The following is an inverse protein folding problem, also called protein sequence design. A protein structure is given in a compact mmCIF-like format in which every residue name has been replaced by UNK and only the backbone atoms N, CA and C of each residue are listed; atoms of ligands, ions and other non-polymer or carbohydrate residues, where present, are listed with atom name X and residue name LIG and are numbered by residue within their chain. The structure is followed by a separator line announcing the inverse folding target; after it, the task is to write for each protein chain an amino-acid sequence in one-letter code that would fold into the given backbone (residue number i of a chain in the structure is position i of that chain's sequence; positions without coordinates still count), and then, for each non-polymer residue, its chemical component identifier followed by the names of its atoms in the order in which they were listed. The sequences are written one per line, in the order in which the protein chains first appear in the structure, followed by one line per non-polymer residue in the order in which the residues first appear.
data_IF_546100148265
#
_entry.id   IF_546100148265
#
_cell.length_a   1.000
_cell.length_b   1.000
_cell.length_c   1.000
_cell.angle_alpha   90.00
_cell.angle_beta   90.00
_cell.angle_gamma   90.00
#
_symmetry.space_group_name_H-M   'P 1'
#
loop_
_entity.id
_entity.type
_entity.pdbx_description
1 polymer ?
#
# COMPACT_ATOMS: atom_id res chain seq x y z
N UNK A 1 -7.49 -34.93 -32.29
CA UNK A 1 -7.45 -33.93 -32.04
C UNK A 1 -6.78 -33.11 -30.96
N UNK A 2 -5.92 -31.81 -31.80
CA UNK A 2 -4.84 -31.25 -30.65
C UNK A 2 -5.93 -30.37 -29.44
N UNK A 3 -4.95 -30.28 -28.58
CA UNK A 3 -5.96 -29.35 -27.09
C UNK A 3 -5.52 -27.99 -27.59
N UNK A 4 -5.42 -27.60 -28.66
CA UNK A 4 -5.71 -26.49 -29.27
C UNK A 4 -7.12 -26.15 -30.08
N UNK A 5 -7.35 -27.49 -30.52
CA UNK A 5 -8.97 -27.54 -31.05
C UNK A 5 -10.38 -27.93 -29.76
N UNK A 6 -9.82 -28.25 -28.50
CA UNK A 6 -10.63 -27.81 -27.32
C UNK A 6 -10.36 -26.69 -26.73
N UNK A 7 -9.09 -25.67 -26.83
CA UNK A 7 -9.51 -24.12 -26.59
C UNK A 7 -10.32 -23.57 -27.19
N UNK A 8 -10.33 -23.60 -28.73
CA UNK A 8 -11.21 -22.67 -29.16
C UNK A 8 -12.90 -23.09 -28.86
N UNK A 9 -13.57 -23.97 -27.99
CA UNK A 9 -14.70 -23.80 -27.81
C UNK A 9 -14.80 -23.51 -26.10
N UNK A 10 -14.17 -22.58 -25.46
CA UNK A 10 -13.98 -21.89 -24.18
C UNK A 10 -13.46 -20.53 -24.61
N UNK A 11 -13.10 -19.84 -25.72
CA UNK A 11 -12.63 -18.48 -26.46
C UNK A 11 -13.80 -18.27 -27.07
N UNK A 12 -14.22 -19.14 -28.22
CA UNK A 12 -15.63 -18.55 -28.76
C UNK A 12 -16.82 -17.73 -27.97
N UNK A 13 -16.38 -16.74 -27.83
CA UNK A 13 -17.63 -15.75 -27.36
C UNK A 13 -18.87 -16.04 -27.79
N UNK A 14 -19.91 -16.75 -27.64
CA UNK A 14 -21.28 -16.45 -28.08
C UNK A 14 -21.01 -14.79 -28.28
N UNK A 15 -21.33 -14.10 -29.41
CA UNK A 15 -21.49 -12.84 -28.89
C UNK A 15 -23.26 -12.83 -28.86
N UNK A 16 -23.26 -12.70 -27.54
CA UNK A 16 -24.17 -12.56 -27.16
C UNK A 16 -24.62 -11.28 -27.78
N UNK A 17 -25.39 -11.19 -28.74
CA UNK A 17 -26.38 -9.87 -29.38
C UNK A 17 -26.72 -8.89 -28.08
N UNK A 18 -26.04 -8.21 -27.25
CA UNK A 18 -25.94 -6.99 -26.69
C UNK A 18 -26.90 -6.25 -27.75
N UNK A 19 -28.09 -5.84 -27.45
CA UNK A 19 -28.61 -4.82 -28.22
C UNK A 19 -28.46 -3.49 -27.97
N UNK A 20 -27.31 -3.29 -27.91
CA UNK A 20 -26.30 -2.03 -27.43
C UNK A 20 -26.23 -1.29 -29.22
N UNK A 21 -27.12 -1.10 -30.14
CA UNK A 21 -26.73 -0.11 -31.05
C UNK A 21 -26.28 1.38 -29.87
N UNK A 22 -25.54 1.28 -29.42
CA UNK A 22 -24.72 3.07 -29.31
C UNK A 22 -24.72 4.03 -30.23
N UNK A 23 -25.98 4.51 -29.87
CA UNK A 23 -26.14 5.35 -31.39
C UNK A 23 -24.63 6.57 -31.21
N UNK A 24 -24.29 6.60 -31.86
CA UNK A 24 -22.76 7.45 -32.13
C UNK A 24 -22.46 8.47 -31.66
N UNK A 25 -23.57 9.35 -31.15
CA UNK A 25 -23.90 10.35 -30.45
C UNK A 25 -24.52 10.52 -29.34
N UNK A 26 -24.09 9.48 -28.34
CA UNK A 26 -25.42 9.23 -26.86
C UNK A 26 -24.12 9.92 -25.79
N UNK A 27 -23.27 10.43 -26.04
CA UNK A 27 -22.53 11.05 -25.10
C UNK A 27 -22.21 12.67 -24.57
N UNK A 28 -22.26 12.91 -23.53
CA UNK A 28 -22.48 14.27 -22.60
C UNK A 28 -21.09 14.79 -21.58
N UNK A 29 -21.02 16.19 -22.02
CA UNK A 29 -20.34 16.39 -20.30
C UNK A 29 -21.45 16.83 -19.95
N UNK A 30 -21.31 16.82 -18.31
CA UNK A 30 -21.91 18.12 -17.03
C UNK A 30 -21.30 18.16 -15.83
N UNK A 31 -21.60 19.37 -15.11
CA UNK A 31 -20.68 19.79 -14.19
C UNK A 31 -22.31 19.62 -13.13
N UNK A 32 -21.50 19.90 -11.98
CA UNK A 32 -22.19 19.11 -10.82
C UNK A 32 -21.90 20.76 -9.90
N UNK A 33 -22.87 21.44 -9.47
CA UNK A 33 -22.53 23.04 -9.05
C UNK A 33 -23.65 23.40 -7.62
N UNK A 34 -23.05 24.21 -6.27
CA UNK A 34 -23.75 24.61 -5.26
C UNK A 34 -24.78 25.32 -6.04
N UNK A 35 -26.37 25.50 -5.69
CA UNK A 35 -27.23 26.13 -6.16
C UNK A 35 -27.01 27.33 -6.03
N UNK A 36 -26.74 27.83 -4.64
CA UNK A 36 -27.06 29.13 -3.99
C UNK A 36 -25.76 30.00 -4.53
N UNK A 37 -24.70 29.39 -4.17
CA UNK A 37 -23.27 29.83 -5.02
C UNK A 37 -22.98 30.07 -6.12
N UNK A 38 -23.73 29.02 -6.97
CA UNK A 38 -23.15 28.58 -8.56
C UNK A 38 -21.51 27.76 -8.38
N UNK A 39 -20.67 27.55 -7.73
CA UNK A 39 -20.06 26.89 -7.31
C UNK A 39 -19.72 25.46 -7.84
N UNK A 40 -18.88 25.08 -8.86
CA UNK A 40 -18.48 23.83 -9.77
C UNK A 40 -17.86 23.42 -8.77
N UNK A 41 -18.27 21.75 -8.61
CA UNK A 41 -17.81 20.93 -7.74
C UNK A 41 -16.91 19.41 -8.24
N UNK A 42 -17.59 19.71 -9.50
CA UNK A 42 -17.52 18.36 -10.40
C UNK A 42 -17.76 18.15 -12.13
N UNK A 43 -16.74 17.95 -12.45
CA UNK A 43 -17.02 18.34 -14.32
C UNK A 43 -16.87 16.58 -14.57
N UNK A 44 -17.84 16.19 -15.09
CA UNK A 44 -18.40 14.28 -15.61
C UNK A 44 -18.29 14.65 -16.81
N UNK A 45 -17.86 13.28 -17.42
CA UNK A 45 -18.91 12.98 -18.80
C UNK A 45 -19.44 12.01 -18.97
N UNK A 46 -20.54 11.34 -19.65
CA UNK A 46 -21.63 10.11 -19.72
C UNK A 46 -22.10 10.43 -20.83
N UNK A 47 -22.72 8.60 -20.70
CA UNK A 47 -23.02 8.30 -21.77
C UNK A 47 -24.83 7.82 -21.39
N UNK A 48 -25.90 8.24 -22.16
CA UNK A 48 -27.13 7.95 -22.09
C UNK A 48 -27.96 8.79 -21.22
N UNK A 49 -29.27 7.95 -20.76
CA UNK A 49 -30.28 9.10 -19.94
C UNK A 49 -29.68 9.00 -18.53
N UNK A 50 -28.99 7.98 -18.07
CA UNK A 50 -28.74 7.75 -16.54
C UNK A 50 -27.35 7.76 -16.06
N UNK A 51 -26.16 8.30 -16.76
CA UNK A 51 -25.24 8.78 -16.30
C UNK A 51 -24.74 9.79 -15.43
N UNK A 52 -25.29 10.55 -14.80
CA UNK A 52 -25.05 11.72 -14.34
C UNK A 52 -24.60 11.56 -12.94
N UNK A 53 -23.44 10.34 -12.58
CA UNK A 53 -23.02 9.38 -11.30
C UNK A 53 -21.79 10.27 -11.62
N UNK A 54 -21.31 10.42 -10.57
CA UNK A 54 -19.62 10.73 -10.18
C UNK A 54 -18.47 9.68 -10.22
N UNK A 55 -19.08 8.44 -10.79
CA UNK A 55 -17.67 7.64 -11.02
C UNK A 55 -16.93 7.36 -9.95
N UNK A 56 -15.80 7.20 -9.79
CA UNK A 56 -15.05 6.93 -9.22
C UNK A 56 -15.26 7.98 -7.34
N UNK A 57 -15.59 9.07 -8.15
CA UNK A 57 -15.66 10.16 -7.12
C UNK A 57 -17.21 10.01 -6.25
N UNK A 58 -17.74 9.24 -6.68
CA UNK A 58 -19.41 8.96 -6.14
C UNK A 58 -19.28 8.57 -4.26
N UNK A 59 -18.37 8.42 -4.09
CA UNK A 59 -18.66 8.63 -2.26
C UNK A 59 -18.15 9.98 -2.06
N UNK A 60 -17.93 11.19 -2.68
CA UNK A 60 -17.30 12.30 -2.13
C UNK A 60 -18.82 13.39 -2.88
N UNK A 61 -18.89 13.30 -3.72
CA UNK A 61 -20.19 13.72 -5.14
C UNK A 61 -21.38 13.71 -3.69
N UNK A 62 -21.73 12.18 -3.30
CA UNK A 62 -22.87 11.84 -2.83
C UNK A 62 -22.90 12.84 -1.46
N UNK A 63 -21.45 12.84 -0.88
CA UNK A 63 -22.03 13.32 0.66
C UNK A 63 -21.96 14.57 0.65
N UNK A 64 -21.55 15.62 -0.78
CA UNK A 64 -21.97 17.19 -0.69
C UNK A 64 -23.44 17.72 -0.93
N UNK A 65 -23.89 16.40 -2.03
CA UNK A 65 -25.98 16.43 -1.72
C UNK A 65 -26.53 16.17 -0.73
N UNK A 66 -25.56 15.21 0.03
CA UNK A 66 -26.29 15.01 1.08
C UNK A 66 -26.74 16.51 2.22
N UNK A 67 -25.68 17.35 2.14
CA UNK A 67 -25.08 18.69 3.06
C UNK A 67 -25.59 19.72 2.52
N UNK A 68 -25.84 19.75 0.92
CA UNK A 68 -25.82 21.23 0.28
C UNK A 68 -27.02 21.02 -1.16
N UNK A 69 -27.83 21.92 -1.17
CA UNK A 69 -28.87 21.94 -2.31
C UNK A 69 -27.80 22.40 -3.92
N UNK A 70 -27.83 21.12 -4.74
CA UNK A 70 -26.98 21.12 -5.69
C UNK A 70 -27.77 20.78 -7.10
N UNK A 71 -27.61 21.39 -8.04
CA UNK A 71 -27.49 21.31 -9.57
C UNK A 71 -26.96 20.35 -10.21
N UNK A 72 -27.49 19.69 -11.26
CA UNK A 72 -26.58 18.94 -12.08
C UNK A 72 -27.29 19.40 -13.77
N UNK A 73 -26.19 20.02 -14.42
CA UNK A 73 -26.43 20.91 -15.70
C UNK A 73 -25.29 20.14 -16.77
N UNK A 74 -25.76 19.54 -18.11
CA UNK A 74 -25.57 19.19 -19.22
C UNK A 74 -24.86 20.77 -19.53
N UNK A 75 -23.80 20.51 -19.98
CA UNK A 75 -22.78 21.81 -20.59
C UNK A 75 -22.95 21.53 -22.32
N UNK A 76 -22.95 20.20 -22.36
CA UNK A 76 -23.04 19.55 -23.91
C UNK A 76 -23.19 18.41 -24.31
N UNK A 77 -24.57 17.85 -25.07
CA UNK A 77 -24.63 16.65 -25.22
C UNK A 77 -24.34 16.14 -26.96
N UNK A 78 -25.03 15.19 -27.30
CA UNK A 78 -24.66 14.58 -28.66
C UNK A 78 -23.27 14.75 -29.40
N UNK A 79 -21.95 13.66 -28.46
CA UNK A 79 -20.88 13.79 -28.62
C UNK A 79 -20.76 12.26 -28.91
N UNK A 80 -19.54 12.15 -30.01
CA UNK A 80 -18.66 11.03 -29.39
C UNK A 80 -18.03 10.91 -28.17
N UNK A 81 -17.26 9.75 -27.67
CA UNK A 81 -16.72 9.16 -26.49
C UNK A 81 -15.47 10.31 -26.18
N UNK A 82 -14.99 9.71 -27.15
CA UNK A 82 -13.82 11.06 -27.28
C UNK A 82 -13.97 12.14 -27.18
N UNK A 83 -14.42 12.89 -27.98
CA UNK A 83 -14.98 14.26 -28.23
C UNK A 83 -15.48 14.56 -26.76
N UNK A 84 -16.27 13.78 -25.54
CA UNK A 84 -17.26 14.10 -23.96
C UNK A 84 -16.20 13.94 -23.53
N UNK A 85 -14.82 12.74 -23.43
CA UNK A 85 -13.73 12.81 -22.73
C UNK A 85 -12.73 14.31 -22.71
N UNK A 86 -12.33 14.78 -24.19
CA UNK A 86 -11.84 16.12 -24.13
C UNK A 86 -12.33 17.16 -23.79
N UNK A 87 -13.62 17.18 -24.12
CA UNK A 87 -14.61 18.48 -23.96
C UNK A 87 -14.50 18.62 -21.95
N UNK A 88 -14.87 17.36 -21.29
CA UNK A 88 -14.48 17.40 -19.91
C UNK A 88 -13.25 17.79 -19.45
N UNK A 89 -11.91 17.29 -20.40
CA UNK A 89 -10.80 17.86 -19.77
C UNK A 89 -10.30 19.51 -19.35
N UNK A 90 -11.07 20.03 -21.04
CA UNK A 90 -11.31 21.32 -21.44
C UNK A 90 -11.89 22.47 -20.13
N UNK A 91 -13.23 21.67 -19.82
CA UNK A 91 -14.22 22.75 -18.93
C UNK A 91 -13.61 22.67 -17.53
N UNK A 92 -13.03 21.28 -17.36
CA UNK A 92 -12.05 21.24 -15.79
C UNK A 92 -11.35 21.95 -16.04
N UNK A 93 -10.32 22.59 -16.99
CA UNK A 93 -9.09 23.14 -16.97
C UNK A 93 -9.79 24.44 -16.75
N UNK A 94 -10.86 24.78 -17.65
CA UNK A 94 -11.46 26.15 -17.59
C UNK A 94 -12.05 26.31 -15.90
N UNK A 95 -12.64 25.73 -14.86
CA UNK A 95 -12.77 25.78 -13.96
C UNK A 95 -11.76 26.30 -12.99
N UNK A 96 -10.87 25.51 -13.29
CA UNK A 96 -9.47 25.81 -12.37
C UNK A 96 -8.80 26.79 -12.41
N UNK A 97 -8.57 26.85 -14.08
CA UNK A 97 -8.05 28.42 -14.16
C UNK A 97 -8.75 29.68 -14.26
N UNK A 98 -10.10 29.94 -14.06
CA UNK A 98 -11.01 31.10 -13.86
C UNK A 98 -11.18 30.94 -12.43
N UNK A 99 -11.89 29.86 -11.92
CA UNK A 99 -12.07 30.22 -10.22
C UNK A 99 -11.30 29.62 -9.00
N UNK A 100 -11.82 30.12 -8.21
CA UNK A 100 -11.13 29.08 -6.97
C UNK A 100 -12.00 28.19 -6.57
N UNK A 101 -12.70 27.70 -7.35
CA UNK A 101 -13.96 26.50 -6.98
C UNK A 101 -13.29 25.12 -6.22
N UNK A 102 -13.70 24.76 -5.06
CA UNK A 102 -13.13 23.15 -5.05
C UNK A 102 -13.47 22.18 -5.31
N UNK A 103 -12.75 21.33 -6.13
CA UNK A 103 -13.31 20.60 -7.08
C UNK A 103 -12.74 19.12 -6.99
N UNK A 104 -13.70 18.03 -7.02
CA UNK A 104 -13.55 16.28 -6.39
C UNK A 104 -12.90 15.60 -7.42
N UNK A 105 -12.65 16.10 -8.77
CA UNK A 105 -12.83 15.03 -9.62
C UNK A 105 -11.09 14.83 -9.28
N UNK A 106 -10.67 13.57 -9.36
CA UNK A 106 -9.44 12.71 -8.84
C UNK A 106 -8.70 13.40 -10.04
N UNK A 107 -8.31 13.22 -11.48
CA UNK A 107 -7.25 13.43 -11.84
C UNK A 107 -7.75 15.14 -12.40
N UNK A 108 -7.14 15.51 -12.39
CA UNK A 108 -6.96 17.30 -13.14
C UNK A 108 -6.00 17.56 -14.20
N UNK A 109 -6.17 18.16 -15.27
CA UNK A 109 -5.73 18.29 -16.82
C UNK A 109 -4.19 18.54 -15.99
N UNK A 110 -3.63 18.12 -17.10
CA UNK A 110 -1.87 18.23 -17.36
C UNK A 110 -1.66 20.08 -17.78
N UNK A 111 -0.92 20.02 -17.07
CA UNK A 111 -0.13 21.33 -17.05
C UNK A 111 -0.88 22.58 -15.73
N UNK A 112 -2.03 22.35 -15.16
CA UNK A 112 -2.41 22.86 -13.88
C UNK A 112 -1.32 22.43 -12.57
N UNK A 113 -1.45 23.52 -12.17
CA UNK A 113 -0.58 23.40 -10.66
C UNK A 113 -1.71 23.68 -9.39
N UNK A 114 -2.72 23.97 -9.61
CA UNK A 114 -3.73 23.72 -9.02
C UNK A 114 -4.26 22.26 -8.88
N UNK A 115 -4.73 21.71 -7.43
CA UNK A 115 -4.86 20.21 -6.85
C UNK A 115 -5.96 20.15 -7.29
N UNK A 116 -6.64 19.22 -6.94
CA UNK A 116 -7.61 18.31 -6.41
C UNK A 116 -8.36 18.54 -4.86
N UNK A 117 -9.48 19.38 -4.88
CA UNK A 117 -10.18 19.14 -3.29
C UNK A 117 -9.84 17.73 -2.63
N UNK A 118 -9.30 16.71 -3.09
CA UNK A 118 -9.58 15.32 -1.89
C UNK A 118 -8.36 15.25 -1.95
N UNK A 119 -7.21 16.63 -2.04
CA UNK A 119 -6.40 16.22 -1.19
C UNK A 119 -6.25 17.08 0.11
N UNK A 120 -5.29 17.26 0.79
CA UNK A 120 -4.75 17.94 2.48
C UNK A 120 -5.51 19.53 2.25
N UNK A 121 -6.03 19.51 2.88
CA UNK A 121 -6.51 20.63 3.41
C UNK A 121 -5.52 21.59 3.79
N UNK A 122 -5.20 22.94 3.40
CA UNK A 122 -3.91 23.85 3.64
C UNK A 122 -4.29 24.37 5.70
N UNK A 123 -5.57 24.13 6.06
CA UNK A 123 -5.05 24.21 6.66
C UNK A 123 -4.62 23.11 8.18
N UNK A 124 -4.40 21.79 7.35
CA UNK A 124 -4.12 21.11 8.16
C UNK A 124 -2.81 21.11 8.60
N UNK A 125 -2.08 20.95 9.75
CA UNK A 125 -0.80 21.04 10.34
C UNK A 125 0.23 20.62 9.50
N UNK A 126 1.46 21.39 9.29
CA UNK A 126 2.30 20.58 8.54
C UNK A 126 3.42 19.34 9.55
N UNK A 127 3.77 18.30 9.47
CA UNK A 127 4.27 17.21 10.09
C UNK A 127 5.64 17.74 10.56
N UNK A 128 5.69 17.31 11.93
CA UNK A 128 7.11 17.65 12.48
C UNK A 128 7.89 16.54 13.17
N UNK A 129 9.02 16.82 13.24
CA UNK A 129 10.36 15.46 13.93
C UNK A 129 9.59 15.21 15.01
N UNK A 130 9.02 13.85 15.57
CA UNK A 130 8.64 13.12 16.62
C UNK A 130 7.53 13.75 17.29
N UNK A 131 6.69 14.17 16.26
CA UNK A 131 5.54 14.59 16.93
C UNK A 131 4.38 13.68 16.45
N UNK A 132 3.55 13.42 16.65
CA UNK A 132 2.05 13.09 16.39
C UNK A 132 1.18 14.18 15.27
N UNK A 133 1.11 13.77 14.33
CA UNK A 133 0.20 14.57 13.26
C UNK A 133 -1.25 14.24 13.61
N UNK A 134 -2.26 15.00 12.90
CA UNK A 134 -3.25 15.32 12.94
C UNK A 134 -4.36 14.52 12.24
N UNK A 135 -5.60 13.73 12.81
CA UNK A 135 -6.45 14.00 11.86
C UNK A 135 -6.67 14.68 10.38
N UNK A 136 -6.58 14.31 9.78
CA UNK A 136 -6.38 15.82 8.37
C UNK A 136 -7.24 15.95 7.92
N UNK A 137 -8.11 16.87 7.68
CA UNK A 137 -9.23 17.10 6.93
C UNK A 137 -8.99 17.46 4.98
N UNK A 138 -9.10 16.56 4.09
CA UNK A 138 -9.17 17.47 2.81
C UNK A 138 -9.97 18.22 2.26
N UNK A 139 -9.62 19.00 1.66
CA UNK A 139 -10.09 20.70 1.30
C UNK A 139 -11.38 20.84 0.68
N UNK A 140 -12.06 19.87 0.16
CA UNK A 140 -13.61 19.59 -0.13
C UNK A 140 -14.28 19.07 1.35
N UNK A 141 -13.80 18.30 1.87
CA UNK A 141 -14.49 17.86 3.12
C UNK A 141 -14.64 19.48 4.09
N UNK A 142 -13.70 20.60 3.86
CA UNK A 142 -13.27 21.41 5.28
C UNK A 142 -14.26 22.72 4.17
N UNK A 143 -14.25 22.84 3.00
CA UNK A 143 -15.20 23.60 2.16
C UNK A 143 -16.44 23.38 2.14
N UNK A 144 -17.00 22.27 1.81
CA UNK A 144 -18.26 22.05 1.81
C UNK A 144 -18.87 21.19 2.82
N UNK A 145 -18.38 20.56 3.81
CA UNK A 145 -18.74 19.74 4.25
C UNK A 145 -18.62 20.31 5.95
N UNK A 146 -17.71 21.52 6.02
CA UNK A 146 -17.91 22.39 7.58
C UNK A 146 -16.77 21.39 8.19
N UNK A 147 -16.08 20.68 7.56
CA UNK A 147 -15.25 19.65 8.74
C UNK A 147 -13.99 20.51 8.81
N UNK A 148 -13.55 20.09 10.40
CA UNK A 148 -12.19 20.36 10.56
C UNK A 148 -11.33 19.26 10.82
N UNK A 149 -9.56 19.55 10.73
CA UNK A 149 -9.00 18.33 11.41
C UNK A 149 -9.46 18.01 12.97
N UNK A 150 -8.83 17.07 13.42
CA UNK A 150 -8.83 17.04 14.31
C UNK A 150 -7.63 15.97 15.81
N UNK A 151 -7.61 16.19 16.67
CA UNK A 151 -5.94 15.49 17.38
C UNK A 151 -6.59 14.00 17.75
N UNK A 152 -5.28 12.93 17.20
CA UNK A 152 -5.88 12.35 17.74
C UNK A 152 -5.88 11.75 19.37
N UNK A 153 -6.57 10.79 19.82
CA UNK A 153 -7.20 10.53 21.39
C UNK A 153 -5.78 10.89 21.97
N UNK A 154 -5.68 10.90 23.58
CA UNK A 154 -4.97 11.59 24.35
C UNK A 154 -4.55 9.82 24.31
N UNK A 155 -3.25 9.24 24.90
CA UNK A 155 -3.44 7.83 25.13
C UNK A 155 -3.47 7.53 26.73
N UNK A 156 -4.28 6.64 26.63
CA UNK A 156 -4.58 6.18 28.00
C UNK A 156 -3.93 4.61 27.50
N UNK A 157 -2.70 4.24 28.82
CA UNK A 157 -2.25 3.47 28.87
C UNK A 157 -3.31 2.11 29.06
N UNK A 158 -4.86 2.48 30.25
CA UNK A 158 -5.66 0.95 30.70
C UNK A 158 -5.94 0.72 29.45
N UNK A 159 -6.24 1.01 27.95
CA UNK A 159 -6.86 0.73 26.70
C UNK A 159 -5.80 0.05 25.90
N UNK A 160 -4.61 0.19 25.99
CA UNK A 160 -3.71 -0.56 25.17
C UNK A 160 -3.39 -2.11 26.32
N UNK A 161 -4.28 -2.88 25.81
CA UNK A 161 -4.13 -4.36 26.04
C UNK A 161 -4.18 -5.44 24.91
N UNK A 162 -4.74 -5.12 24.00
CA UNK A 162 -4.73 -5.56 22.61
C UNK A 162 -5.10 -4.36 21.69
N UNK A 163 -3.99 -4.36 21.03
CA UNK A 163 -4.05 -2.70 20.12
C UNK A 163 -3.79 -3.16 18.19
N UNK A 164 -4.18 -2.66 17.50
CA UNK A 164 -4.13 -2.74 16.32
C UNK A 164 -3.18 -1.65 15.76
N UNK A 165 -1.72 -2.04 14.94
CA UNK A 165 -1.17 -1.18 14.23
C UNK A 165 -1.70 -0.72 12.75
N UNK A 166 -1.96 0.31 12.92
CA UNK A 166 -2.49 1.19 11.54
C UNK A 166 -1.84 1.25 10.99
N UNK A 167 -0.80 0.47 9.89
CA UNK A 167 0.33 0.31 8.84
C UNK A 167 -0.05 1.62 7.27
N UNK A 168 -1.59 1.84 7.08
CA UNK A 168 -2.30 2.35 6.60
C UNK A 168 -1.23 4.04 6.20
N UNK A 169 -1.40 4.89 5.51
CA UNK A 169 -1.42 6.32 5.62
C UNK A 169 -0.19 6.66 5.68
N UNK A 170 0.98 5.66 5.68
CA UNK A 170 2.42 6.15 5.55
C UNK A 170 2.81 6.46 4.12
N UNK A 171 3.21 7.72 4.23
CA UNK A 171 4.05 8.48 2.51
C UNK A 171 5.08 8.38 2.75
N UNK A 172 6.21 8.81 2.10
CA UNK A 172 7.30 9.36 2.11
C UNK A 172 7.91 10.73 2.63
N UNK A 173 6.22 11.54 2.70
CA UNK A 173 6.41 13.00 3.73
C UNK A 173 6.27 13.11 4.74
N UNK A 174 4.89 11.61 5.53
CA UNK A 174 5.56 11.62 6.93
C UNK A 174 7.01 11.07 7.56
N UNK A 175 7.44 9.67 6.58
CA UNK A 175 8.97 9.26 6.68
C UNK A 175 9.67 10.15 6.79
N UNK A 176 9.69 11.45 6.23
CA UNK A 176 11.09 12.25 6.16
C UNK A 176 10.70 13.10 6.89
N UNK A 177 9.50 13.86 7.72
CA UNK A 177 9.54 14.73 7.97
C UNK A 177 9.40 14.38 10.14
N UNK A 178 8.02 13.01 9.93
CA UNK A 178 8.35 12.45 11.45
C UNK A 178 9.10 11.86 12.27
N UNK A 179 9.75 10.79 10.80
CA UNK A 179 10.41 9.76 11.31
C UNK A 179 11.93 9.82 10.85
N UNK A 180 12.46 11.23 10.24
CA UNK A 180 13.68 11.19 9.15
C UNK A 180 14.33 10.04 8.72
N UNK A 181 13.54 8.79 7.93
CA UNK A 181 13.89 7.97 7.32
C UNK A 181 14.20 7.05 8.23
N UNK A 182 13.75 6.81 9.22
CA UNK A 182 13.78 5.50 10.15
C UNK A 182 13.12 5.17 10.66
N UNK A 183 11.75 5.05 9.94
CA UNK A 183 10.38 4.34 10.59
C UNK A 183 10.82 3.70 11.08
N UNK A 184 11.53 2.02 10.49
CA UNK A 184 12.23 0.57 10.72
C UNK A 184 11.95 0.91 12.44
N UNK A 185 12.79 2.02 12.93
CA UNK A 185 13.60 1.98 14.12
C UNK A 185 12.64 1.94 15.19
N UNK A 186 11.48 3.25 15.15
CA UNK A 186 10.64 3.78 15.89
C UNK A 186 9.36 2.89 16.53
N UNK A 187 8.97 1.93 14.54
CA UNK A 187 8.13 0.71 14.23
C UNK A 187 8.57 -0.38 15.60
N UNK A 188 10.29 -0.75 14.91
CA UNK A 188 10.63 -1.77 16.25
C UNK A 188 10.77 -1.12 17.83
N UNK A 189 10.93 -0.23 18.11
CA UNK A 189 10.85 -0.04 19.53
C UNK A 189 9.29 0.48 19.77
N UNK A 190 8.08 0.37 19.31
CA UNK A 190 7.22 0.66 19.64
C UNK A 190 6.93 -1.31 19.87
N UNK A 191 7.00 -2.05 19.25
CA UNK A 191 6.59 -3.34 19.27
C UNK A 191 7.55 -3.99 20.45
N UNK A 192 8.28 -3.49 20.23
CA UNK A 192 9.16 -4.27 21.80
C UNK A 192 8.69 -3.33 23.02
N UNK A 193 8.19 -2.87 22.85
CA UNK A 193 7.84 -1.99 24.55
C UNK A 193 6.57 -2.48 24.67
N UNK A 194 5.62 -2.52 23.65
CA UNK A 194 4.24 -3.41 23.75
C UNK A 194 4.52 -4.62 23.32
N UNK A 195 5.21 -5.62 23.63
CA UNK A 195 5.79 -6.91 23.87
C UNK A 195 6.21 -6.61 25.48
N UNK A 196 7.01 -6.15 25.94
CA UNK A 196 7.40 -6.19 27.38
C UNK A 196 6.45 -5.48 28.19
N UNK A 197 5.60 -5.12 28.08
CA UNK A 197 4.41 -4.48 28.61
C UNK A 197 3.37 -5.99 28.40
N UNK A 198 3.51 -6.96 27.53
CA UNK A 198 2.89 -8.36 27.69
C UNK A 198 1.46 -7.30 27.03
N UNK A 199 1.24 -6.33 25.72
CA UNK A 199 0.25 -5.92 25.11
C UNK A 199 -0.19 -6.58 24.18
N UNK A 200 -0.89 -6.99 23.84
CA UNK A 200 -1.13 -7.75 22.44
C UNK A 200 -1.28 -6.99 20.84
N UNK A 201 -0.33 -7.43 19.99
CA UNK A 201 -0.48 -6.89 18.79
C UNK A 201 -2.04 -7.37 18.07
N UNK A 202 -2.82 -7.15 17.71
CA UNK A 202 -4.00 -8.07 17.18
C UNK A 202 -3.63 -7.90 15.36
N UNK A 203 -4.07 -8.73 14.08
CA UNK A 203 -4.10 -9.23 13.22
C UNK A 203 -5.02 -8.47 12.41
N UNK A 204 -6.02 -8.56 12.99
CA UNK A 204 -7.29 -7.44 12.35
C UNK A 204 -7.52 -6.21 13.16
N UNK A 205 -8.09 -5.66 12.54
CA UNK A 205 -8.51 -4.08 12.96
C UNK A 205 -9.94 -4.07 13.80
N UNK A 206 -10.96 -4.89 13.66
CA UNK A 206 -11.84 -5.45 14.03
C UNK A 206 -12.02 -6.72 14.83
N UNK A 207 -10.83 -7.26 15.51
CA UNK A 207 -10.92 -8.25 16.22
C UNK A 207 -11.57 -7.74 17.19
N UNK A 208 -12.34 -9.34 17.74
CA UNK A 208 -13.30 -8.79 19.42
C UNK A 208 -12.77 -8.66 20.66
N UNK A 209 -11.47 -8.62 20.72
CA UNK A 209 -10.48 -7.95 21.71
C UNK A 209 -9.93 -6.63 21.30
N UNK A 210 -9.67 -6.11 20.30
CA UNK A 210 -9.41 -4.88 19.85
C UNK A 210 -9.96 -3.62 21.12
N UNK A 211 -8.68 -3.21 21.75
CA UNK A 211 -9.28 -1.79 22.40
C UNK A 211 -8.40 -0.53 22.02
N UNK A 212 -7.66 -0.20 21.15
CA UNK A 212 -6.76 0.25 21.02
C UNK A 212 -6.74 0.63 19.20
N UNK A 213 -6.60 1.43 18.42
CA UNK A 213 -6.01 1.60 17.02
C UNK A 213 -5.02 2.58 17.37
N UNK A 214 -3.78 2.05 16.67
CA UNK A 214 -2.46 2.54 16.85
C UNK A 214 -1.79 3.07 15.28
N UNK A 215 -2.06 4.29 14.49
CA UNK A 215 -1.70 4.55 13.53
C UNK A 215 -0.48 4.70 13.01
N UNK A 216 0.22 4.23 12.54
CA UNK A 216 1.77 4.58 11.88
C UNK A 216 2.25 6.21 11.06
N UNK A 217 1.04 6.26 10.21
CA UNK A 217 1.08 7.54 9.45
C UNK A 217 -0.39 8.14 10.19
N UNK A 218 -1.01 8.80 9.11
CA UNK A 218 -2.12 9.76 9.29
C UNK A 218 -3.38 9.12 8.53
N UNK A 219 -4.53 9.84 8.87
CA UNK A 219 -5.53 9.39 8.03
C UNK A 219 -6.71 10.60 8.16
N UNK A 220 -7.25 10.69 6.94
CA UNK A 220 -8.69 11.57 7.30
C UNK A 220 -9.75 11.31 8.16
N UNK A 221 -10.01 12.40 8.54
CA UNK A 221 -10.98 12.29 9.84
C UNK A 221 -11.88 11.66 9.24
N UNK A 222 -12.86 12.04 8.20
CA UNK A 222 -13.95 11.36 7.99
C UNK A 222 -13.62 9.76 7.89
N UNK A 223 -12.56 9.08 6.98
CA UNK A 223 -12.65 8.08 7.09
C UNK A 223 -12.45 7.30 8.48
N UNK A 224 -11.60 8.00 9.71
CA UNK A 224 -11.50 7.41 11.01
C UNK A 224 -12.49 7.40 11.65
N UNK A 225 -13.52 8.25 11.44
CA UNK A 225 -15.20 8.04 11.74
C UNK A 225 -15.96 6.62 11.38
N UNK A 226 -15.72 6.78 9.56
CA UNK A 226 -16.47 5.61 8.81
C UNK A 226 -16.03 4.25 9.73
N UNK A 227 -14.34 4.15 9.76
CA UNK A 227 -13.92 2.88 10.91
C UNK A 227 -14.82 2.83 12.56
N UNK A 228 -14.87 3.95 13.37
CA UNK A 228 -15.72 4.00 14.32
C UNK A 228 -16.52 3.59 13.95
N UNK A 229 -17.82 4.06 13.21
CA UNK A 229 -19.09 3.46 13.23
C UNK A 229 -19.08 1.78 12.45
N UNK A 230 -17.87 1.47 11.61
CA UNK A 230 -17.85 -0.37 11.39
C UNK A 230 -17.86 -0.61 12.59
N UNK A 231 -16.97 0.23 14.02
CA UNK A 231 -16.62 -0.61 15.42
C UNK A 231 -17.62 -0.52 15.95
N UNK A 232 -18.68 0.30 15.99
CA UNK A 232 -20.15 0.19 16.67
C UNK A 232 -20.63 -0.39 16.14
N UNK A 233 -20.58 -0.62 14.79
CA UNK A 233 -21.83 -1.77 14.48
C UNK A 233 -21.43 -3.44 14.67
N UNK A 234 -20.34 -3.60 14.42
CA UNK A 234 -19.40 -5.10 14.21
C UNK A 234 -19.28 -5.24 15.88
N UNK A 235 -18.40 -4.68 16.66
CA UNK A 235 -18.19 -4.78 18.23
C UNK A 235 -18.95 -4.36 19.17
N UNK A 236 -20.12 -3.41 18.53
CA UNK A 236 -20.72 -2.59 19.79
C UNK A 236 -19.88 -1.45 20.97
N UNK A 237 -18.54 -0.99 20.21
CA UNK A 237 -17.71 -0.85 21.10
C UNK A 237 -17.08 0.54 20.15
N UNK A 238 -17.12 1.81 20.90
CA UNK A 238 -16.23 2.75 20.32
C UNK A 238 -14.53 2.33 20.72
N UNK A 239 -13.67 2.69 20.00
CA UNK A 239 -12.36 2.40 19.92
C UNK A 239 -11.29 3.48 20.12
N UNK A 240 -9.98 3.63 20.88
CA UNK A 240 -9.78 5.17 21.02
C UNK A 240 -8.95 5.06 19.73
N UNK A 241 -8.53 6.00 19.25
CA UNK A 241 -7.80 6.32 17.96
C UNK A 241 -6.18 6.73 18.41
N UNK A 242 -5.08 6.31 18.51
CA UNK A 242 -3.90 7.00 19.23
C UNK A 242 -2.69 7.26 17.72
N UNK A 243 -1.88 8.26 17.38
CA UNK A 243 -0.83 7.56 17.49
C UNK A 243 0.77 7.41 17.38
N UNK A 244 1.33 6.31 16.90
CA UNK A 244 2.03 5.74 17.20
C UNK A 244 3.63 6.40 18.15
N UNK A 245 3.49 7.48 17.73
CA UNK A 245 4.84 8.81 18.52
C UNK A 245 4.32 8.71 19.69
N UNK A 246 2.76 9.19 20.09
CA UNK A 246 2.93 9.17 21.65
C UNK A 246 2.27 7.73 22.28
N UNK A 247 2.41 7.10 21.59
CA UNK A 247 1.65 5.41 22.38
C UNK A 247 3.58 5.05 22.93
N UNK A 248 4.77 5.55 22.07
CA UNK A 248 6.28 5.34 22.54
C UNK A 248 6.56 6.23 23.27
N UNK A 249 6.32 7.53 23.28
CA UNK A 249 6.25 8.28 24.51
C UNK A 249 5.64 8.14 25.82
N UNK A 250 4.46 7.28 25.75
CA UNK A 250 3.90 7.06 26.86
C UNK A 250 4.39 5.63 27.56
N UNK A 251 4.65 4.94 26.50
CA UNK A 251 5.72 3.50 26.90
C UNK A 251 7.11 3.70 26.95
N UNK A 252 7.75 4.72 26.25
CA UNK A 252 9.27 4.65 27.38
C UNK A 252 9.02 5.77 28.46
N UNK A 253 7.92 6.50 28.71
CA UNK A 253 7.74 7.32 30.21
C UNK A 253 7.52 5.92 30.84
N UNK A 254 6.96 4.99 30.95
CA UNK A 254 6.53 3.89 31.65
C UNK A 254 7.55 3.21 32.64
N UNK A 255 8.34 3.21 31.04
CA UNK A 255 9.53 1.96 31.39
C UNK A 255 10.89 2.85 31.23
N UNK A 256 10.86 3.87 31.44
CA UNK A 256 12.35 4.62 31.89
C UNK A 256 13.36 4.02 32.35
N UNK A 257 13.45 3.32 33.30
CA UNK A 257 14.35 2.41 34.03
C UNK A 257 14.98 1.18 33.54
N UNK A 258 14.27 0.71 32.61
CA UNK A 258 14.64 -0.31 31.58
C UNK A 258 14.82 -0.45 29.76
N UNK A 259 15.00 1.30 29.41
CA UNK A 259 14.56 0.97 28.22
C UNK A 259 16.08 0.51 27.78
N UNK A 260 17.21 0.47 28.04
CA UNK A 260 18.20 0.17 27.91
C UNK A 260 18.25 -1.85 27.68
N UNK A 261 17.81 -2.24 28.71
CA UNK A 261 17.75 -3.81 28.66
C UNK A 261 16.85 -4.21 27.57
N UNK A 262 15.41 -3.26 27.67
CA UNK A 262 14.61 -3.71 26.39
C UNK A 262 15.25 -3.39 24.99
N UNK A 263 15.70 -2.22 24.38
CA UNK A 263 16.78 -2.12 23.39
C UNK A 263 17.51 -2.34 23.38
N UNK A 264 18.80 -2.93 24.21
CA UNK A 264 19.23 -4.00 24.24
C UNK A 264 19.24 -5.15 23.28
N UNK A 265 18.49 -5.68 23.94
CA UNK A 265 17.75 -6.93 23.56
C UNK A 265 17.43 -7.18 22.06
N UNK A 266 16.96 -5.86 21.53
CA UNK A 266 16.42 -5.44 20.18
C UNK A 266 18.35 -5.95 19.28
N UNK A 267 19.05 -4.60 19.79
CA UNK A 267 20.20 -5.26 19.56
C UNK A 267 20.68 -6.49 19.32
N UNK A 268 20.39 -7.37 20.67
CA UNK A 268 21.25 -8.35 20.79
C UNK A 268 20.45 -9.72 19.88
N UNK A 269 19.30 -8.86 19.20
CA UNK A 269 18.57 -10.12 18.05
C UNK A 269 18.72 -9.72 16.96
N UNK A 270 19.77 -8.54 16.76
CA UNK A 270 20.48 -7.93 15.28
C UNK A 270 21.90 -8.21 15.19
N UNK A 271 22.65 -9.35 15.22
CA UNK A 271 23.50 -10.31 14.44
C UNK A 271 23.26 -11.63 14.47
N UNK A 272 22.40 -11.98 14.17
CA UNK A 272 22.64 -13.42 13.40
C UNK A 272 23.40 -13.51 12.65
N UNK A 273 25.09 -14.42 13.60
CA UNK A 273 25.92 -14.44 12.91
C UNK A 273 26.11 -15.57 11.91
N UNK A 274 26.13 -15.28 11.21
CA UNK A 274 25.54 -16.46 9.98
C UNK A 274 27.04 -16.97 9.35
N UNK A 275 27.21 -18.73 9.34
CA UNK A 275 28.48 -19.13 8.95
C UNK A 275 28.16 -20.13 7.50
N UNK A 276 28.10 -19.33 6.90
CA UNK A 276 27.33 -19.74 5.23
C UNK A 276 28.74 -20.66 4.27
N UNK A 277 28.07 -21.79 4.27
CA UNK A 277 28.96 -22.66 3.64
C UNK A 277 28.45 -23.00 2.06
N UNK A 278 28.69 -22.28 1.26
CA UNK A 278 28.54 -22.77 -0.48
C UNK A 278 29.72 -22.21 -0.99
N UNK A 279 29.59 -22.60 -2.84
CA UNK A 279 29.89 -22.53 -3.93
C UNK A 279 29.39 -21.49 -4.47
N UNK A 280 28.93 -20.15 -4.16
CA UNK A 280 28.47 -19.49 -5.01
C UNK A 280 29.35 -18.58 -5.33
N UNK A 281 29.65 -18.44 -6.60
CA UNK A 281 30.73 -16.72 -7.22
C UNK A 281 29.87 -15.65 -6.54
N UNK A 282 30.69 -14.90 -6.07
CA UNK A 282 30.38 -13.37 -5.49
C UNK A 282 29.90 -12.75 -6.53
N UNK A 283 29.18 -11.96 -6.12
CA UNK A 283 28.00 -11.45 -6.43
C UNK A 283 28.59 -10.41 -7.40
N UNK A 284 29.55 -9.43 -7.58
CA UNK A 284 30.60 -9.38 -8.46
C UNK A 284 31.03 -9.66 -9.60
N UNK A 285 31.04 -11.43 -9.40
CA UNK A 285 31.48 -12.32 -10.44
C UNK A 285 30.18 -12.74 -11.30
N UNK A 286 29.27 -12.97 -11.01
CA UNK A 286 27.84 -12.63 -11.89
C UNK A 286 28.16 -12.04 -13.33
N UNK A 287 27.73 -12.74 -14.56
CA UNK A 287 27.58 -12.28 -15.29
C UNK A 287 26.37 -11.83 -16.11
N UNK A 288 26.30 -10.92 -16.77
CA UNK A 288 25.20 -10.30 -17.18
C UNK A 288 24.39 -9.34 -16.44
N UNK A 289 25.21 -8.65 -14.81
CA UNK A 289 24.58 -7.81 -14.38
C UNK A 289 23.62 -6.41 -14.77
N UNK A 290 24.46 -6.04 -15.92
CA UNK A 290 24.37 -4.73 -16.32
C UNK A 290 22.99 -5.60 -17.53
N UNK A 291 23.03 -6.52 -17.81
CA UNK A 291 21.31 -6.90 -18.82
C UNK A 291 20.85 -8.14 -18.61
N UNK A 292 19.22 -7.58 -17.61
CA UNK A 292 18.74 -8.34 -17.27
C UNK A 292 17.95 -9.43 -17.75
N UNK A 293 17.81 -8.74 -19.37
CA UNK A 293 17.12 -9.46 -20.09
C UNK A 293 17.76 -10.90 -20.50
N UNK A 294 19.26 -10.86 -21.12
CA UNK A 294 20.16 -11.45 -21.07
C UNK A 294 20.41 -12.59 -20.08
N UNK A 295 20.61 -12.14 -19.17
CA UNK A 295 20.53 -12.39 -17.44
C UNK A 295 19.22 -13.92 -17.55
N UNK A 296 18.14 -13.18 -17.25
CA UNK A 296 17.15 -13.80 -17.57
C UNK A 296 16.41 -15.11 -18.43
N UNK A 297 17.76 -14.67 -19.42
CA UNK A 297 17.35 -15.94 -21.19
C UNK A 297 18.30 -17.21 -20.72
N UNK A 298 19.28 -16.37 -19.92
CA UNK A 298 20.62 -17.67 -19.88
C UNK A 298 20.49 -18.20 -18.65
N UNK A 299 19.86 -17.88 -17.63
CA UNK A 299 20.12 -18.44 -16.34
C UNK A 299 18.49 -19.45 -16.35
N UNK A 300 17.89 -18.46 -17.28
CA UNK A 300 16.15 -19.67 -16.78
C UNK A 300 16.09 -21.26 -16.82
N UNK A 301 16.79 -21.55 -18.11
CA UNK A 301 17.16 -23.13 -18.16
C UNK A 301 17.72 -23.99 -16.82
N UNK A 302 18.40 -23.52 -16.51
CA UNK A 302 19.30 -23.79 -15.01
C UNK A 302 18.13 -23.58 -13.60
N UNK A 303 17.51 -22.71 -13.80
CA UNK A 303 16.45 -22.70 -12.57
C UNK A 303 15.56 -23.53 -12.84
N UNK A 304 14.89 -23.84 -14.51
CA UNK A 304 13.90 -24.69 -14.72
C UNK A 304 14.82 -26.23 -14.33
N UNK A 305 15.76 -26.58 -14.28
CA UNK A 305 16.21 -27.83 -14.24
C UNK A 305 16.54 -28.23 -12.81
N UNK A 306 17.00 -27.00 -12.09
CA UNK A 306 16.76 -26.81 -10.53
C UNK A 306 15.25 -27.11 -10.14
N UNK A 307 14.62 -26.66 -10.58
CA UNK A 307 12.93 -26.86 -10.27
C UNK A 307 12.68 -28.65 -10.29
N UNK A 308 13.17 -29.31 -11.19
CA UNK A 308 12.67 -30.63 -11.58
C UNK A 308 13.72 -31.30 -10.53
N UNK A 309 15.05 -31.09 -10.11
CA UNK A 309 15.75 -31.94 -9.29
C UNK A 309 15.51 -31.72 -7.73
N UNK A 310 14.24 -30.25 -7.75
CA UNK A 310 14.23 -29.84 -5.70
C UNK A 310 12.86 -30.83 -5.75
N UNK A 311 11.89 -30.98 -7.03
CA UNK A 311 11.08 -31.72 -6.54
C UNK A 311 10.59 -33.24 -6.63
N UNK A 312 12.00 -33.90 -7.17
CA UNK A 312 12.61 -35.33 -6.59
C UNK A 312 13.55 -34.86 -5.58
N UNK A 313 13.38 -34.18 -4.79
CA UNK A 313 14.29 -34.33 -3.55
C UNK A 313 15.83 -33.95 -3.56
N UNK A 314 16.47 -34.07 -5.01
CA UNK A 314 17.60 -34.18 -5.33
C UNK A 314 18.53 -32.30 -4.83
N UNK A 315 18.32 -32.20 -3.48
CA UNK A 315 18.45 -31.01 -3.30
C UNK A 315 19.66 -29.95 -3.16
N UNK A 316 21.02 -30.92 -3.36
CA UNK A 316 22.40 -30.48 -4.33
C UNK A 316 22.43 -30.60 -5.35
N UNK A 317 21.80 -31.29 -6.62
CA UNK A 317 21.76 -30.49 -7.70
C UNK A 317 20.95 -29.59 -7.85
N UNK A 318 19.77 -29.73 -7.09
CA UNK A 318 18.66 -28.26 -7.12
C UNK A 318 19.80 -26.79 -6.79
N UNK A 319 20.77 -26.93 -5.91
CA UNK A 319 21.46 -25.79 -5.54
C UNK A 319 22.26 -25.61 -6.83
N UNK A 320 23.39 -26.60 -7.36
CA UNK A 320 23.85 -26.47 -7.95
C UNK A 320 23.46 -25.84 -9.60
N UNK A 321 22.63 -26.12 -10.21
CA UNK A 321 21.54 -25.73 -11.04
C UNK A 321 20.95 -24.12 -10.73
N UNK A 322 20.68 -23.69 -9.66
CA UNK A 322 20.31 -22.43 -9.35
C UNK A 322 21.35 -21.57 -8.90
N UNK A 323 23.19 -22.04 -8.26
CA UNK A 323 24.41 -21.52 -8.96
C UNK A 323 24.36 -21.42 -10.39
N UNK A 324 24.39 -22.07 -10.75
CA UNK A 324 24.86 -21.67 -12.69
C UNK A 324 23.81 -20.89 -13.09
N UNK A 325 22.60 -20.94 -12.54
CA UNK A 325 21.41 -19.60 -13.19
C UNK A 325 21.63 -18.26 -12.48
N UNK A 326 21.97 -18.35 -11.19
CA UNK A 326 22.37 -16.83 -10.30
C UNK A 326 24.21 -16.11 -10.94
N UNK A 327 25.00 -17.46 -11.40
CA UNK A 327 25.73 -16.92 -12.16
C UNK A 327 26.00 -16.57 -13.47
N UNK A 328 24.85 -16.67 -14.51
CA UNK A 328 24.51 -16.43 -15.50
C UNK A 328 23.70 -15.19 -15.56
N UNK A 329 23.54 -14.61 -14.01
CA UNK A 329 22.68 -13.29 -14.18
C UNK A 329 21.18 -13.58 -13.97
N UNK A 330 20.38 -14.68 -13.70
CA UNK A 330 19.05 -14.86 -13.14
C UNK A 330 19.25 -14.11 -11.87
N UNK A 331 17.83 -13.00 -11.73
CA UNK A 331 17.89 -12.17 -10.50
C UNK A 331 16.00 -12.47 -10.97
N UNK A 332 15.55 -12.91 -9.97
CA UNK A 332 14.31 -13.35 -9.73
C UNK A 332 12.95 -13.53 -9.02
N UNK A 333 12.03 -13.06 -7.81
CA UNK A 333 11.72 -13.73 -7.08
C UNK A 333 12.11 -15.21 -7.01
N UNK A 334 11.62 -15.93 -8.35
CA UNK A 334 11.30 -17.48 -7.48
C UNK A 334 12.73 -17.97 -7.63
N UNK A 335 13.44 -17.38 -8.28
CA UNK A 335 14.91 -18.15 -8.12
C UNK A 335 15.51 -17.92 -6.61
N UNK A 336 15.47 -17.02 -5.81
CA UNK A 336 15.86 -16.99 -4.53
C UNK A 336 14.84 -17.48 -3.54
N UNK A 337 13.56 -17.65 -3.55
CA UNK A 337 12.65 -18.25 -3.70
C UNK A 337 12.65 -20.01 -3.23
N UNK A 338 13.39 -20.54 -4.48
CA UNK A 338 13.45 -21.72 -4.74
C UNK A 338 14.97 -22.31 -3.91
N UNK A 339 15.59 -21.85 -3.66
CA UNK A 339 17.05 -21.36 -3.10
C UNK A 339 16.46 -21.92 -1.21
N UNK A 340 15.88 -20.38 -0.77
CA UNK A 340 15.40 -20.50 0.66
C UNK A 340 14.71 -21.85 0.64
N UNK A 341 13.57 -22.42 -0.02
CA UNK A 341 13.15 -23.25 -0.31
C UNK A 341 14.03 -25.33 -0.16
N UNK A 342 14.94 -25.24 -0.80
CA UNK A 342 16.08 -26.30 -0.84
C UNK A 342 16.63 -26.25 0.91
N UNK A 343 17.24 -24.71 0.88
CA UNK A 343 18.20 -25.05 2.55
C UNK A 343 17.06 -25.16 3.32
N UNK A 344 15.95 -24.24 3.66
CA UNK A 344 15.14 -24.76 4.90
C UNK A 344 14.79 -26.46 4.84
N UNK A 345 14.62 -26.96 3.40
CA UNK A 345 14.11 -28.63 3.48
C UNK A 345 15.37 -29.46 3.98
N UNK A 346 16.83 -28.71 3.78
CA UNK A 346 17.95 -29.06 4.42
C UNK A 346 18.46 -28.80 5.85
N UNK A 347 17.70 -28.13 6.53
CA UNK A 347 17.71 -27.02 7.91
C UNK A 347 19.25 -26.39 7.52
N UNK A 348 19.53 -25.70 6.25
CA UNK A 348 20.74 -25.08 6.25
C UNK A 348 20.26 -23.35 6.51
N UNK A 349 19.91 -23.18 7.88
CA UNK A 349 19.23 -22.14 8.15
C UNK A 349 20.64 -20.89 7.82
N UNK A 350 21.86 -21.22 7.46
CA UNK A 350 22.96 -20.04 7.41
C UNK A 350 22.75 -19.67 6.16
N UNK A 351 22.84 -20.95 5.52
CA UNK A 351 22.83 -20.46 3.64
C UNK A 351 21.38 -20.16 3.01
N UNK A 352 20.08 -20.49 3.64
CA UNK A 352 18.61 -19.76 4.05
C UNK A 352 18.88 -18.30 3.90
N UNK A 353 19.23 -17.50 5.16
CA UNK A 353 19.65 -16.38 5.68
C UNK A 353 20.46 -15.49 4.15
N UNK A 354 21.87 -16.42 4.43
CA UNK A 354 22.35 -15.52 3.21
C UNK A 354 21.60 -15.17 2.16
N UNK A 355 21.09 -16.43 1.15
CA UNK A 355 20.50 -16.40 -0.05
C UNK A 355 19.28 -15.49 -0.21
N UNK A 356 18.77 -15.17 0.78
CA UNK A 356 17.27 -13.95 1.41
C UNK A 356 17.69 -12.61 1.12
N UNK A 357 18.84 -12.35 2.22
CA UNK A 357 19.34 -11.39 2.01
C UNK A 357 19.86 -10.69 0.90
N UNK A 358 20.85 -11.35 -0.04
CA UNK A 358 21.74 -11.18 -1.30
C UNK A 358 20.14 -10.86 -1.96
N UNK A 359 19.10 -11.36 -2.19
CA UNK A 359 17.73 -11.49 -2.67
C UNK A 359 17.22 -9.75 -2.47
N UNK A 360 16.82 -9.78 -1.07
CA UNK A 360 16.14 -8.62 -1.11
C UNK A 360 16.72 -7.38 -1.43
N UNK A 361 18.40 -7.76 -1.27
CA UNK A 361 19.51 -6.28 -1.65
C UNK A 361 19.39 -6.34 -3.40
N UNK A 362 19.31 -7.16 -3.86
CA UNK A 362 19.51 -7.42 -5.87
C UNK A 362 18.02 -6.73 -6.05
N UNK A 363 16.90 -7.73 -5.61
CA UNK A 363 15.52 -7.03 -6.25
C UNK A 363 15.14 -5.67 -5.84
N UNK A 364 15.46 -5.27 -4.54
CA UNK A 364 14.74 -3.85 -4.39
C UNK A 364 15.76 -2.89 -5.04
N UNK A 365 16.33 -2.64 -6.17
CA UNK A 365 17.41 -2.10 -6.94
C UNK A 365 16.39 -2.42 -8.56
N UNK A 366 15.37 -2.91 -8.57
CA UNK A 366 14.41 -3.21 -10.12
C UNK A 366 13.46 -2.47 -10.10
N UNK A 367 13.23 -2.13 -10.56
CA UNK A 367 11.86 -0.62 -10.77
C UNK A 367 10.38 -1.94 -11.00
N UNK A 368 10.88 -2.92 -11.57
CA UNK A 368 9.28 -3.73 -11.81
C UNK A 368 9.39 -5.35 -10.98
N UNK A 369 9.64 -5.15 -9.85
CA UNK A 369 9.59 -6.15 -8.66
C UNK A 369 8.40 -5.51 -7.72
N UNK A 370 7.25 -6.12 -7.88
CA UNK A 370 6.33 -6.08 -6.91
C UNK A 370 6.78 -6.24 -5.44
N UNK A 371 6.72 -4.77 -4.64
CA UNK A 371 7.00 -4.97 -2.81
C UNK A 371 6.33 -6.26 -2.12
N UNK A 372 5.13 -7.00 -2.70
CA UNK A 372 4.56 -8.06 -2.14
C UNK A 372 5.83 -9.14 -1.77
N UNK A 373 6.39 -9.76 -2.72
CA UNK A 373 7.55 -10.52 -3.19
C UNK A 373 9.02 -10.30 -2.05
N UNK A 374 8.97 -8.82 -1.92
CA UNK A 374 9.89 -8.46 -1.68
C UNK A 374 9.51 -8.83 0.23
N UNK A 375 8.79 -8.91 0.76
CA UNK A 375 7.63 -8.60 2.02
C UNK A 375 7.78 -9.98 2.38
N UNK A 376 7.48 -10.85 1.32
CA UNK A 376 7.31 -11.90 2.12
C UNK A 376 9.16 -12.77 1.88
N UNK A 377 9.81 -12.58 1.43
CA UNK A 377 11.32 -12.39 1.53
C UNK A 377 11.76 -12.66 3.01
N UNK A 378 11.38 -10.99 3.20
CA UNK A 378 11.88 -10.33 4.52
C UNK A 378 11.06 -11.46 5.74
N UNK A 379 9.83 -12.02 5.38
CA UNK A 379 9.22 -12.83 6.37
C UNK A 379 9.54 -13.66 6.74
N UNK A 380 10.58 -14.58 5.58
CA UNK A 380 11.06 -16.02 5.34
C UNK A 380 12.45 -15.92 6.03
N UNK A 381 13.06 -14.39 5.96
CA UNK A 381 14.67 -14.29 6.66
C UNK A 381 14.29 -14.23 8.02
N UNK A 382 13.42 -13.56 8.12
CA UNK A 382 13.13 -13.47 9.80
C UNK A 382 12.52 -15.11 10.43
N UNK A 383 12.08 -15.54 9.47
CA UNK A 383 11.50 -17.10 10.50
C UNK A 383 13.01 -17.91 10.20
N UNK A 384 14.00 -17.92 9.62
CA UNK A 384 15.15 -18.42 9.31
C UNK A 384 16.38 -17.99 10.20
N UNK A 385 16.10 -16.74 10.89
CA UNK A 385 16.97 -16.03 11.74
C UNK A 385 16.47 -16.82 12.91
N UNK A 386 15.15 -16.67 13.20
CA UNK A 386 14.54 -17.71 14.19
C UNK A 386 14.78 -19.25 14.51
N UNK A 387 14.49 -20.01 13.74
CA UNK A 387 14.87 -21.12 13.48
C UNK A 387 16.88 -21.47 13.68
N UNK A 388 17.73 -20.58 13.27
CA UNK A 388 19.04 -20.42 13.61
C UNK A 388 19.27 -20.50 15.01
N UNK A 389 18.87 -19.78 15.53
CA UNK A 389 18.90 -19.48 17.34
C UNK A 389 18.39 -19.95 17.81
N UNK A 390 17.24 -21.74 17.30
CA UNK A 390 17.21 -22.69 18.15
C UNK A 390 17.63 -24.05 17.92
N UNK A 391 18.43 -23.88 17.35
CA UNK A 391 19.42 -24.70 16.97
C UNK A 391 20.55 -25.04 18.21
#
# INVERSE_FOLDING_TARGET
MSIFDKLKSVFSSEEKETNSQARKNDWYVFEWSVKDTGEIFYVGYGYGDDSKSFGFETYHGERIKEKLDVECKIIKDNLEEDEARDLQQEELKRVLKETDNVIINRVTPNMITRKSGLLKSVTTPNYRFEQAPVLYVSEYEQHYLDMDYDDFDKVDLDNLKSVFLVEKGVDDEIIANIYKDDLDKYVNQTKSLLEHENIKIVDDQFANDVTAWVYIGDDSIAKVKEYEDKAQQKLSKKIPVYHMMDVLKKLKEKNKDSLDEIFNKIKTTKEVVIHPHNSRVAVFDIKNLDDPAKGAKEGLRYWNEGEKFRKDSHFQSAIKNYDTARENGLCTPALYSSYASVYRSMKDYDNEIDILQEGIKRLSNQDNVSESHINSMKERLEKAKELLLKE
#
